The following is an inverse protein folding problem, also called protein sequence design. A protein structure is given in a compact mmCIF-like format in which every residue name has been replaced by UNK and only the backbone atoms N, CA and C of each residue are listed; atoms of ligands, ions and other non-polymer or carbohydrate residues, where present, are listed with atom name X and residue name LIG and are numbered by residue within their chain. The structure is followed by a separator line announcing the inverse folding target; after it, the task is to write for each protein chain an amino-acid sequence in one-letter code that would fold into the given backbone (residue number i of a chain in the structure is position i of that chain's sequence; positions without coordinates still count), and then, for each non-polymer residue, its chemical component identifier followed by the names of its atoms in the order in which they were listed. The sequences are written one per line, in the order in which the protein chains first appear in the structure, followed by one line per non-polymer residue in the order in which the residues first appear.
data_IF_138343888194
#
_entry.id   IF_138343888194
#
_cell.length_a   1.000
_cell.length_b   1.000
_cell.length_c   1.000
_cell.angle_alpha   90.00
_cell.angle_beta   90.00
_cell.angle_gamma   90.00
#
_symmetry.space_group_name_H-M   'P 1'
#
loop_
_entity.id
_entity.type
_entity.pdbx_description
1 polymer ?
#
# COMPACT_ATOMS: atom_id res chain seq x y z
N UNK A 1 -31.98 -23.88 -5.11
CA UNK A 1 -32.08 -22.55 -6.57
C UNK A 1 -30.69 -21.96 -6.90
N UNK A 2 -30.26 -23.17 -7.92
CA UNK A 2 -29.03 -23.22 -8.73
C UNK A 2 -28.54 -22.46 -9.78
N UNK A 3 -27.84 -21.09 -9.18
CA UNK A 3 -27.32 -20.56 -10.58
C UNK A 3 -26.31 -20.91 -11.03
N UNK A 4 -26.88 -21.12 -12.26
CA UNK A 4 -25.60 -21.28 -13.40
C UNK A 4 -24.64 -20.35 -14.04
N UNK A 5 -23.72 -19.80 -13.73
CA UNK A 5 -23.41 -18.69 -15.29
C UNK A 5 -22.32 -19.65 -15.88
N UNK A 6 -22.53 -18.65 -16.69
CA UNK A 6 -21.96 -19.29 -18.27
C UNK A 6 -20.31 -19.66 -17.99
N UNK A 7 -20.48 -20.96 -18.49
CA UNK A 7 -19.14 -21.32 -19.67
C UNK A 7 -17.70 -20.89 -19.39
N UNK A 8 -17.36 -21.04 -18.02
CA UNK A 8 -16.05 -20.99 -17.85
C UNK A 8 -15.09 -21.55 -16.48
N UNK A 9 -14.70 -22.09 -16.97
CA UNK A 9 -13.69 -23.01 -16.44
C UNK A 9 -13.27 -22.45 -14.98
N UNK A 10 -13.45 -22.60 -13.94
CA UNK A 10 -13.09 -22.26 -12.92
C UNK A 10 -10.93 -22.18 -12.39
N UNK A 11 -10.42 -22.48 -13.35
CA UNK A 11 -9.01 -23.10 -13.75
C UNK A 11 -8.65 -21.89 -13.42
N UNK A 12 -8.82 -20.65 -14.28
CA UNK A 12 -7.92 -19.52 -14.83
C UNK A 12 -9.03 -18.27 -13.85
N UNK A 13 -9.26 -18.42 -12.50
CA UNK A 13 -9.39 -17.66 -11.76
C UNK A 13 -7.67 -17.15 -11.12
N UNK A 14 -7.61 -15.83 -11.27
CA UNK A 14 -6.29 -15.22 -10.72
C UNK A 14 -6.23 -15.60 -9.00
N UNK A 15 -4.94 -15.63 -8.63
CA UNK A 15 -5.10 -16.16 -7.20
C UNK A 15 -5.69 -15.67 -5.65
N UNK A 16 -6.05 -13.75 -6.39
CA UNK A 16 -6.54 -13.64 -5.43
C UNK A 16 -8.02 -13.61 -5.32
N UNK A 17 -8.21 -14.52 -6.39
CA UNK A 17 -10.01 -15.21 -6.33
C UNK A 17 -10.16 -16.34 -5.47
N UNK A 18 -9.12 -16.82 -4.78
CA UNK A 18 -9.27 -18.38 -4.14
C UNK A 18 -9.49 -17.88 -2.86
N UNK A 19 -9.49 -16.96 -1.84
CA UNK A 19 -9.90 -17.37 -0.57
C UNK A 19 -9.86 -15.79 -0.12
N UNK A 20 -11.33 -15.29 0.38
CA UNK A 20 -11.13 -14.03 0.62
C UNK A 20 -10.90 -14.29 2.21
N UNK A 21 -10.25 -14.84 2.87
CA UNK A 21 -9.50 -15.24 4.49
C UNK A 21 -8.09 -15.77 4.79
N UNK A 22 -7.73 -15.21 3.38
CA UNK A 22 -5.94 -15.66 3.55
C UNK A 22 -5.64 -14.25 3.47
N UNK A 23 -5.36 -14.00 4.31
CA UNK A 23 -4.04 -12.36 4.90
C UNK A 23 -2.98 -13.07 4.69
N UNK A 24 -2.10 -12.44 3.79
CA UNK A 24 -0.68 -13.00 3.83
C UNK A 24 0.10 -11.67 4.81
N UNK A 25 0.42 -12.37 5.88
CA UNK A 25 1.18 -11.37 6.93
C UNK A 25 2.77 -11.51 6.35
N UNK A 26 3.19 -10.29 5.80
CA UNK A 26 4.33 -10.44 6.00
C UNK A 26 5.66 -9.71 6.49
N UNK A 27 6.27 -10.30 7.35
CA UNK A 27 7.08 -9.57 7.96
C UNK A 27 8.04 -9.21 7.43
N UNK A 28 8.49 -7.46 7.18
CA UNK A 28 9.13 -6.92 7.03
C UNK A 28 10.68 -6.77 7.95
N UNK A 29 11.87 -6.68 7.21
CA UNK A 29 12.87 -6.42 7.82
C UNK A 29 12.83 -5.02 7.90
N UNK A 30 13.60 -4.53 9.02
CA UNK A 30 14.08 -2.29 9.25
C UNK A 30 14.57 -1.94 7.93
N UNK A 31 15.26 -3.17 7.07
CA UNK A 31 15.69 -3.06 6.00
C UNK A 31 15.09 -2.75 4.91
N UNK A 32 14.33 -3.47 4.83
CA UNK A 32 13.17 -3.22 3.95
C UNK A 32 12.01 -2.76 3.81
N UNK A 33 12.07 -1.81 5.18
CA UNK A 33 10.92 -1.32 5.45
C UNK A 33 11.63 0.28 4.80
N UNK A 34 12.87 0.83 5.27
CA UNK A 34 13.85 1.82 4.62
C UNK A 34 13.95 1.74 3.29
N UNK A 35 14.12 0.61 2.22
CA UNK A 35 13.95 0.72 0.96
C UNK A 35 12.97 1.44 0.64
N UNK A 36 11.65 0.47 1.12
CA UNK A 36 10.42 0.70 0.56
C UNK A 36 9.60 2.08 0.97
N UNK A 37 10.12 2.62 1.87
CA UNK A 37 9.91 4.53 2.39
C UNK A 37 10.73 4.79 1.39
N UNK A 38 11.95 4.66 0.90
CA UNK A 38 12.90 5.75 0.00
C UNK A 38 12.56 5.40 -1.44
N UNK A 39 11.55 4.06 -2.16
CA UNK A 39 11.55 3.86 -3.26
C UNK A 39 9.98 4.77 -3.16
N UNK A 40 9.37 4.90 -1.83
CA UNK A 40 7.89 5.58 -1.81
C UNK A 40 8.45 7.10 -2.42
N UNK A 41 9.75 7.89 -1.32
CA UNK A 41 9.49 9.10 -1.81
C UNK A 41 10.31 9.45 -2.73
N UNK A 42 11.01 8.78 -3.34
CA UNK A 42 11.43 9.04 -4.77
C UNK A 42 9.92 9.04 -6.30
N UNK A 43 9.00 8.36 -5.58
CA UNK A 43 7.94 7.90 -6.59
C UNK A 43 7.16 9.50 -6.25
N UNK A 44 7.31 9.98 -4.96
CA UNK A 44 6.16 11.18 -4.75
C UNK A 44 6.78 12.60 -5.24
N UNK A 45 8.12 12.12 -5.68
CA UNK A 45 9.18 13.40 -6.27
C UNK A 45 9.60 14.39 -5.14
N UNK A 46 9.14 13.66 -3.59
CA UNK A 46 9.54 14.58 -2.60
C UNK A 46 10.04 13.80 -1.35
N UNK A 47 10.63 14.69 -0.60
CA UNK A 47 11.25 14.63 0.60
C UNK A 47 10.35 14.05 1.80
N UNK A 48 11.06 12.56 2.87
CA UNK A 48 10.07 12.57 4.21
C UNK A 48 9.59 14.25 4.60
N UNK A 49 10.19 15.13 4.84
CA UNK A 49 10.01 16.69 5.56
C UNK A 49 9.20 17.04 5.06
N UNK A 50 9.03 16.84 3.43
CA UNK A 50 7.92 17.92 2.68
C UNK A 50 6.66 16.98 2.74
N UNK A 51 7.02 15.71 3.12
CA UNK A 51 5.63 14.76 3.37
C UNK A 51 5.24 15.39 4.74
N UNK A 52 5.88 14.95 5.40
CA UNK A 52 5.59 15.11 6.79
C UNK A 52 5.06 16.58 7.00
N UNK A 53 5.72 17.72 6.68
CA UNK A 53 4.94 19.18 6.27
C UNK A 53 3.78 19.04 5.45
N UNK A 54 3.95 18.66 4.93
CA UNK A 54 1.92 18.35 3.79
C UNK A 54 0.95 17.36 4.58
N UNK A 55 1.62 16.31 5.57
CA UNK A 55 0.78 16.67 6.30
C UNK A 55 0.52 17.06 7.99
N UNK A 56 0.90 17.74 8.17
CA UNK A 56 0.64 18.70 9.41
C UNK A 56 0.31 19.65 8.61
N UNK A 57 0.33 20.54 7.49
CA UNK A 57 -0.60 21.49 6.83
C UNK A 57 -1.96 20.68 6.31
N UNK A 58 -1.94 19.72 6.52
CA UNK A 58 -3.39 19.01 6.10
C UNK A 58 -3.50 19.41 4.71
N UNK A 59 -2.71 19.46 3.55
CA UNK A 59 -2.84 19.58 2.18
C UNK A 59 -1.89 18.71 1.56
N UNK A 60 -1.93 17.74 0.67
CA UNK A 60 -0.84 17.36 -0.28
C UNK A 60 -1.18 18.01 -1.17
N UNK A 61 0.87 17.60 -2.28
CA UNK A 61 0.68 18.49 -3.37
C UNK A 61 0.47 17.47 -4.46
N UNK A 62 0.57 16.02 -4.46
CA UNK A 62 -0.05 14.97 -4.71
C UNK A 62 -1.23 13.52 -4.49
N UNK A 63 -1.48 13.44 -5.33
CA UNK A 63 -2.16 11.80 -4.72
C UNK A 63 -1.27 10.78 -4.26
N UNK A 64 -0.45 11.36 -5.08
CA UNK A 64 0.74 10.15 -4.74
C UNK A 64 1.60 10.44 -3.07
N UNK A 65 1.56 11.59 -3.13
CA UNK A 65 2.31 12.08 -1.50
C UNK A 65 1.55 11.81 -0.72
N UNK A 66 0.20 11.84 -0.75
CA UNK A 66 -1.21 11.58 -0.05
C UNK A 66 -1.21 10.12 0.22
N UNK A 67 -1.03 9.13 -0.51
CA UNK A 67 -0.74 7.34 -0.60
C UNK A 67 0.17 7.32 0.21
N UNK A 68 1.45 7.90 -0.23
CA UNK A 68 2.80 7.79 0.56
C UNK A 68 2.70 7.91 1.86
N UNK A 69 2.16 9.22 2.46
CA UNK A 69 2.31 9.51 3.42
C UNK A 69 1.04 8.15 4.38
N UNK A 70 0.38 7.98 4.12
CA UNK A 70 -0.34 6.42 4.63
C UNK A 70 0.53 5.23 4.97
N UNK A 71 1.12 4.95 3.52
CA UNK A 71 2.30 3.98 3.56
C UNK A 71 3.38 4.30 4.83
N UNK A 72 4.00 5.49 4.72
CA UNK A 72 5.13 5.60 5.20
C UNK A 72 4.56 5.89 6.91
N UNK A 73 3.25 6.13 7.23
CA UNK A 73 2.89 6.68 8.79
C UNK A 73 2.20 5.53 9.47
N UNK A 74 2.08 4.25 8.25
CA UNK A 74 1.24 2.66 8.65
C UNK A 74 2.72 2.09 9.37
N UNK A 75 4.24 2.44 8.82
CA UNK A 75 4.97 0.98 8.69
C UNK A 75 6.39 2.17 9.69
N UNK A 76 6.07 3.18 9.59
CA UNK A 76 6.89 4.17 10.98
C UNK A 76 6.41 4.23 12.34
N UNK A 77 6.74 3.51 12.91
CA UNK A 77 6.35 3.31 14.72
C UNK A 77 6.48 4.90 15.37
N UNK A 78 7.62 5.66 14.74
CA UNK A 78 7.65 6.65 15.32
C UNK A 78 7.37 8.02 14.09
N UNK A 79 6.06 7.55 13.47
CA UNK A 79 5.43 8.78 12.95
C UNK A 79 4.19 9.26 13.91
N UNK A 80 3.97 10.42 13.83
CA UNK A 80 3.63 11.64 14.78
C UNK A 80 1.97 11.21 14.90
#
# INVERSE_FOLDING_TARGET
MSVTVEGRSLDELPSYAADPDEIEVVDLSGEDVERIVTEALEAAECTRAELEQQAADGEFTSEVARRMWFLVSSLDPNAP
#
